data_IF_963835898330
#
_entry.id   IF_963835898330
#
_cell.length_a   1.000
_cell.length_b   1.000
_cell.length_c   1.000
_cell.angle_alpha   90.00
_cell.angle_beta   90.00
_cell.angle_gamma   90.00
#
_symmetry.space_group_name_H-M   'P 1'
#
loop_
_entity.id
_entity.type
_entity.pdbx_description
1 polymer ?
#
# COMPACT_ATOMS: atom_id res chain seq x y z
N UNK A 1 14.11 -5.70 21.94
CA UNK A 1 14.00 -5.61 20.45
C UNK A 1 14.39 -7.12 19.81
N UNK A 2 13.04 -7.97 19.92
CA UNK A 2 12.57 -9.73 19.77
C UNK A 2 11.74 -10.01 19.48
N UNK A 3 10.59 -8.89 19.07
CA UNK A 3 9.54 -9.33 18.17
C UNK A 3 9.17 -8.03 17.03
N UNK A 4 9.28 -8.29 16.02
CA UNK A 4 9.33 -8.07 14.32
C UNK A 4 7.45 -7.72 14.59
N UNK A 5 7.09 -8.41 14.94
CA UNK A 5 5.41 -8.80 14.70
C UNK A 5 4.83 -7.60 15.85
N UNK A 6 4.85 -6.86 16.51
CA UNK A 6 4.22 -6.41 17.21
C UNK A 6 4.21 -4.72 16.53
N UNK A 7 5.33 -4.63 16.54
CA UNK A 7 5.14 -3.33 15.39
C UNK A 7 4.62 -3.08 14.46
N UNK A 8 4.64 -4.08 13.67
CA UNK A 8 3.66 -4.30 12.07
C UNK A 8 2.41 -4.19 12.53
N UNK A 9 1.76 -4.94 13.70
CA UNK A 9 0.24 -5.09 13.66
C UNK A 9 -0.07 -3.49 14.16
N UNK A 10 0.56 -2.51 14.96
CA UNK A 10 0.65 -0.99 15.50
C UNK A 10 0.49 -0.37 14.39
N UNK A 11 1.54 -0.32 13.22
CA UNK A 11 1.25 0.20 11.82
C UNK A 11 0.15 0.12 11.03
N UNK A 12 -0.31 -0.97 10.83
CA UNK A 12 -1.54 -1.77 10.36
C UNK A 12 -2.98 -0.75 10.82
N UNK A 13 -3.12 -1.03 12.23
CA UNK A 13 -4.44 -0.96 12.87
C UNK A 13 -4.83 0.88 12.80
N UNK A 14 -3.88 1.63 12.76
CA UNK A 14 -3.97 2.96 12.94
C UNK A 14 -4.08 3.59 12.26
N UNK A 15 -3.59 3.56 11.04
CA UNK A 15 -3.23 4.79 9.97
C UNK A 15 -4.35 5.07 9.15
N UNK A 16 -4.48 6.12 8.66
CA UNK A 16 -5.52 6.79 8.05
C UNK A 16 -5.17 6.76 6.49
N UNK A 17 -3.76 6.90 6.14
CA UNK A 17 -3.30 6.41 4.96
C UNK A 17 -1.68 5.70 4.91
N UNK A 18 -1.03 4.81 4.12
CA UNK A 18 -0.05 4.61 4.12
C UNK A 18 0.95 5.05 3.18
N UNK A 19 2.11 5.55 2.89
CA UNK A 19 2.94 6.44 2.18
C UNK A 19 4.44 5.22 2.16
N UNK A 20 4.60 4.66 1.16
CA UNK A 20 5.72 4.14 0.44
C UNK A 20 6.59 4.93 -0.26
N UNK A 21 7.84 5.48 0.41
CA UNK A 21 8.85 6.04 -0.46
C UNK A 21 10.11 5.07 -0.92
N UNK A 22 10.53 5.46 -1.83
CA UNK A 22 11.60 4.46 -2.88
C UNK A 22 13.02 3.77 -1.07
N UNK A 23 12.36 2.29 -1.24
CA UNK A 23 13.27 1.93 -0.28
C UNK A 23 13.58 0.07 -0.63
N UNK A 24 14.28 -0.43 0.55
CA UNK A 24 14.73 -1.60 0.07
C UNK A 24 13.73 -3.09 0.25
N UNK A 25 14.56 -4.14 0.71
CA UNK A 25 13.69 -5.22 1.65
C UNK A 25 12.34 -4.86 2.26
N UNK A 26 12.96 -4.13 3.44
CA UNK A 26 11.89 -3.91 4.60
C UNK A 26 10.80 -3.09 3.99
N UNK A 27 11.17 -2.27 2.90
CA UNK A 27 9.46 -0.92 2.63
C UNK A 27 8.98 -2.44 2.11
N UNK A 28 9.65 -3.12 0.99
CA UNK A 28 8.58 -4.35 0.34
C UNK A 28 7.65 -4.71 0.87
N UNK A 29 8.53 -5.71 2.08
CA UNK A 29 8.09 -6.38 3.34
C UNK A 29 6.86 -5.64 3.51
N UNK A 30 7.05 -4.74 4.06
CA UNK A 30 5.89 -4.06 4.44
C UNK A 30 4.92 -3.19 3.66
N UNK A 31 5.55 -3.14 2.24
CA UNK A 31 4.15 -2.98 1.16
C UNK A 31 3.49 -4.30 0.80
N UNK A 32 3.67 -5.00 0.65
CA UNK A 32 3.33 -6.66 0.45
C UNK A 32 2.27 -6.82 1.32
N UNK A 33 2.72 -6.90 2.89
CA UNK A 33 1.95 -7.28 3.55
C UNK A 33 0.44 -6.86 4.16
N UNK A 34 1.01 -4.95 3.90
CA UNK A 34 -0.52 -4.17 3.30
C UNK A 34 -1.31 -4.69 2.40
N UNK A 35 -0.63 -4.85 1.39
CA UNK A 35 -0.94 -5.31 0.00
C UNK A 35 -2.59 -6.34 0.15
N UNK A 36 -1.61 -7.49 0.80
CA UNK A 36 -2.26 -8.49 1.44
C UNK A 36 -3.15 -8.49 2.61
N UNK A 37 -2.81 -7.84 3.28
CA UNK A 37 -4.49 -7.72 4.19
C UNK A 37 -5.76 -6.44 3.83
N UNK A 38 -5.47 -5.37 2.98
CA UNK A 38 -6.28 -4.50 2.37
C UNK A 38 -7.24 -5.52 0.92
N UNK A 39 -6.59 -6.28 0.20
CA UNK A 39 -6.69 -7.64 -0.93
C UNK A 39 -8.10 -8.28 0.19
N UNK A 40 -7.53 -8.78 1.37
CA UNK A 40 -8.57 -9.83 1.89
C UNK A 40 -9.63 -9.07 2.93
N UNK A 41 -9.76 -7.72 2.50
CA UNK A 41 -11.05 -7.04 3.19
C UNK A 41 -11.04 -7.58 5.23
N UNK A 42 -9.79 -7.82 5.14
CA UNK A 42 -9.78 -7.27 6.70
C UNK A 42 -9.75 -6.48 7.38
N UNK A 43 -9.51 -5.08 6.45
CA UNK A 43 -9.14 -4.02 7.35
C UNK A 43 -10.26 -2.87 6.42
N UNK A 44 -10.41 -1.82 6.91
CA UNK A 44 -11.10 -0.71 6.77
C UNK A 44 -10.22 -0.35 4.93
N UNK A 45 -10.89 0.21 4.01
CA UNK A 45 -9.88 0.36 2.77
C UNK A 45 -9.21 1.57 3.50
N UNK A 46 -8.03 1.62 3.59
CA UNK A 46 -6.98 2.54 4.03
C UNK A 46 -6.05 2.64 2.78
N UNK A 47 -6.26 4.24 1.69
CA UNK A 47 -5.37 4.03 1.00
C UNK A 47 -3.60 3.84 0.81
N UNK A 48 -3.08 2.94 -0.10
CA UNK A 48 -1.98 3.48 0.04
C UNK A 48 -1.38 3.66 -1.19
N UNK A 49 -0.54 4.73 -0.69
CA UNK A 49 0.45 5.47 -1.94
C UNK A 49 1.98 5.40 -1.98
N UNK A 50 2.55 4.97 -3.14
CA UNK A 50 4.01 4.75 -3.42
C UNK A 50 4.45 6.02 -4.43
N UNK A 51 5.06 6.37 -3.61
CA UNK A 51 5.67 7.85 -3.72
C UNK A 51 6.93 7.75 -4.96
N UNK A 52 7.33 8.38 -6.25
CA UNK A 52 8.04 8.28 -6.63
C UNK A 52 8.11 6.98 -8.11
N UNK A 53 7.29 7.67 -9.16
CA UNK A 53 7.00 6.71 -10.09
C UNK A 53 7.68 5.94 -11.16
N UNK A 54 9.48 7.02 -11.09
CA UNK A 54 10.19 6.16 -11.57
C UNK A 54 11.06 4.67 -10.61
N UNK A 55 10.72 4.88 -9.17
CA UNK A 55 11.47 3.81 -8.60
C UNK A 55 10.85 2.78 -8.58
N UNK A 56 8.75 2.74 -8.79
CA UNK A 56 8.31 2.18 -8.38
C UNK A 56 7.17 1.36 -9.60
N UNK A 57 7.82 2.20 -10.84
CA UNK A 57 6.83 1.72 -12.26
C UNK A 57 7.39 0.57 -12.34
N UNK A 58 8.50 -0.44 -12.58
CA UNK A 58 8.54 -1.25 -12.99
C UNK A 58 8.34 -2.78 -11.78
N UNK A 59 8.25 -2.56 -10.46
CA UNK A 59 7.35 -3.14 -9.85
C UNK A 59 5.88 -3.27 -10.34
N UNK A 60 5.17 -1.86 -10.17
CA UNK A 60 3.77 -1.76 -10.88
C UNK A 60 3.14 -2.70 -12.45
N UNK A 61 4.44 -2.75 -13.49
CA UNK A 61 4.17 -3.34 -14.37
C UNK A 61 4.53 -4.81 -14.55
N UNK A 62 5.58 -5.41 -13.29
CA UNK A 62 5.57 -6.86 -13.16
C UNK A 62 4.23 -7.24 -12.74
N UNK A 63 3.96 -6.69 -11.76
CA UNK A 63 1.83 -7.09 -10.84
C UNK A 63 1.08 -6.93 -12.06
N UNK A 64 1.03 -6.11 -12.86
CA UNK A 64 0.04 -6.02 -13.61
C UNK A 64 0.39 -7.32 -14.98
N UNK A 65 1.51 -7.13 -15.34
CA UNK A 65 2.15 -8.18 -16.88
C UNK A 65 1.77 -9.62 -16.51
N UNK A 66 2.64 -9.90 -14.74
CA UNK A 66 2.87 -10.87 -14.77
C UNK A 66 2.00 -11.66 -13.43
N UNK A 67 1.06 -10.77 -12.81
CA UNK A 67 0.67 -11.06 -11.58
C UNK A 67 -0.81 -11.35 -12.17
N UNK A 68 -1.42 -10.42 -12.51
CA UNK A 68 -2.69 -9.91 -13.05
C UNK A 68 -3.19 -10.97 -14.66
N UNK A 69 -2.39 -10.26 -15.15
CA UNK A 69 -2.59 -11.17 -16.87
C UNK A 69 -1.69 -12.34 -17.16
N UNK A 70 -0.87 -12.68 -16.81
CA UNK A 70 0.01 -13.65 -17.17
C UNK A 70 -0.81 -14.80 -16.10
N UNK A 71 0.05 -14.76 -15.10
CA UNK A 71 -0.60 -16.05 -14.03
C UNK A 71 -1.77 -16.10 -13.31
N UNK A 72 -1.97 -15.04 -13.37
CA UNK A 72 -3.92 -14.90 -12.47
C UNK A 72 -3.44 -15.11 -11.34
N UNK A 73 -2.54 -14.60 -10.36
CA UNK A 73 -2.44 -14.60 -9.01
C UNK A 73 -2.69 -13.57 -8.18
N UNK A 74 -3.47 -12.51 -8.65
CA UNK A 74 -4.53 -11.71 -8.24
C UNK A 74 -5.73 -11.14 -9.01
N UNK A 75 -6.34 -11.33 -8.57
CA UNK A 75 -8.51 -10.84 -8.53
C UNK A 75 -7.78 -9.45 -10.03
N UNK A 76 -8.79 -9.10 -10.77
CA UNK A 76 -9.15 -8.32 -11.37
C UNK A 76 -9.78 -6.71 -10.21
N UNK A 77 -9.15 -5.42 -10.73
CA UNK A 77 -9.29 -4.77 -9.13
C UNK A 77 -8.15 -4.50 -8.36
N UNK A 78 -7.65 -5.91 -8.08
CA UNK A 78 -6.30 -5.51 -7.30
C UNK A 78 -5.02 -4.82 -7.73
N UNK A 79 -4.85 -4.69 -8.74
CA UNK A 79 -4.05 -3.61 -9.76
C UNK A 79 -4.29 -2.09 -8.94
N UNK A 80 -5.47 -1.70 -8.60
CA UNK A 80 -5.95 -0.29 -7.78
C UNK A 80 -6.02 -0.42 -6.49
N UNK A 81 -5.40 -1.29 -5.93
CA UNK A 81 -5.14 -1.31 -4.25
C UNK A 81 -4.32 -0.32 -3.57
N UNK A 82 -3.44 0.33 -4.77
CA UNK A 82 -2.48 1.35 -4.29
C UNK A 82 -2.57 2.39 -5.88
N UNK A 83 -1.86 3.78 -5.50
CA UNK A 83 -1.88 4.63 -6.17
C UNK A 83 -0.53 5.28 -6.18
N UNK A 84 0.41 5.20 -7.50
CA UNK A 84 1.62 5.65 -7.27
C UNK A 84 1.20 7.28 -7.89
N UNK A 85 1.91 7.97 -7.44
CA UNK A 85 2.44 9.25 -7.79
C UNK A 85 3.43 10.06 -6.90
N UNK A 86 4.20 11.61 -8.03
CA UNK A 86 4.85 12.30 -7.11
C UNK A 86 4.57 13.88 -6.90
N UNK A 87 3.44 13.87 -6.64
CA UNK A 87 2.27 15.27 -6.83
C UNK A 87 2.21 15.01 -5.01
N UNK A 88 2.86 16.09 -4.60
CA UNK A 88 2.08 15.83 -2.70
C UNK A 88 1.63 16.10 -2.21
N UNK A 89 0.64 17.29 -3.32
CA UNK A 89 -0.47 17.93 -2.65
C UNK A 89 -1.66 16.39 -2.89
N UNK A 90 -1.41 15.39 -4.41
CA UNK A 90 -2.28 14.40 -3.90
C UNK A 90 -2.39 13.68 -2.87
N UNK A 91 -1.17 13.37 -2.47
CA UNK A 91 -0.70 12.30 -1.37
C UNK A 91 -1.55 12.92 -0.17
N UNK A 92 -1.65 14.54 0.03
CA UNK A 92 -2.18 14.73 0.87
C UNK A 92 -3.50 14.71 0.65
N UNK A 93 -4.09 15.16 -0.46
CA UNK A 93 -5.77 14.97 -0.69
C UNK A 93 -6.02 13.29 -0.35
N UNK A 94 -5.33 12.75 -0.31
CA UNK A 94 -5.74 10.87 -0.52
C UNK A 94 -5.37 10.86 1.07
N UNK A 95 -4.89 10.96 1.95
CA UNK A 95 -4.71 10.77 3.00
C UNK A 95 -5.80 11.75 4.03
N UNK A 96 -6.02 12.75 3.66
CA UNK A 96 -7.04 13.36 4.38
C UNK A 96 -8.79 12.55 3.69
N UNK A 97 -8.35 12.17 2.79
CA UNK A 97 -10.08 11.82 2.24
C UNK A 97 -10.60 10.38 3.01
N UNK A 98 -9.67 10.24 3.56
CA UNK A 98 -10.02 8.54 4.66
C UNK A 98 -9.70 8.98 6.11
N UNK A 99 -11.20 9.07 6.67
CA UNK A 99 -10.88 9.60 7.92
C UNK A 99 -11.27 8.17 8.57
N UNK A 100 -10.30 7.64 9.55
CA UNK A 100 -11.18 6.40 10.33
C UNK A 100 -11.09 6.66 11.31
N UNK A 101 -10.23 7.84 12.43
CA UNK A 101 -9.98 8.01 13.27
C UNK A 101 -10.55 9.88 13.94
N UNK A 102 -10.59 10.53 13.07
CA UNK A 102 -10.30 12.22 13.66
C UNK A 102 -11.65 12.85 13.93
N UNK A 103 -13.12 11.41 14.26
CA UNK A 103 -13.81 12.07 15.54
C UNK A 103 -13.84 11.19 16.68
N UNK A 104 -12.63 11.34 17.43
CA UNK A 104 -12.52 11.73 18.96
C UNK A 104 -11.81 12.85 19.24
#
# INVERSE_FOLDING_TARGET
>A
FQHFAPRKIVMTMYADAYLFFPGGYGTLDELMEILTLVQTTRTNKVPIVLFGSEFWGDLDAFIKKHMLEGQQTISPGDEHLYTITDDVDEVVRIAKSNRIYCDH
#
